data_IF_604757512611
#
_entry.id   IF_604757512611
#
_cell.length_a   1.000
_cell.length_b   1.000
_cell.length_c   1.000
_cell.angle_alpha   90.00
_cell.angle_beta   90.00
_cell.angle_gamma   90.00
#
_symmetry.space_group_name_H-M   'P 1'
#
loop_
_entity.id
_entity.type
_entity.pdbx_description
1 polymer ?
#
# COMPACT_ATOMS: atom_id res chain seq x y z
N UNK A 1 2.22 6.23 39.81
CA UNK A 1 2.42 7.04 38.83
C UNK A 1 2.97 7.15 37.83
N UNK A 2 1.88 6.27 36.86
CA UNK A 2 1.82 5.39 35.64
C UNK A 2 2.61 7.09 34.49
N UNK A 3 3.47 6.96 34.04
CA UNK A 3 3.96 8.12 33.15
C UNK A 3 2.89 7.56 31.60
N UNK A 4 2.88 9.47 31.60
CA UNK A 4 2.11 9.12 30.23
C UNK A 4 2.82 9.29 29.16
N UNK A 5 2.41 7.86 28.18
CA UNK A 5 2.96 8.01 27.13
C UNK A 5 2.80 8.98 25.89
N UNK A 6 3.75 9.12 24.92
CA UNK A 6 3.70 9.99 24.15
C UNK A 6 2.87 9.35 23.19
N UNK A 7 1.64 9.75 22.35
CA UNK A 7 0.83 9.42 21.09
C UNK A 7 1.87 9.31 20.11
N UNK A 8 2.82 9.77 19.57
CA UNK A 8 3.67 9.50 18.66
C UNK A 8 4.29 8.50 18.62
N UNK A 9 4.81 8.28 19.89
CA UNK A 9 5.76 6.60 20.28
C UNK A 9 4.43 5.63 19.88
N UNK A 10 3.23 5.69 20.21
CA UNK A 10 2.44 5.09 20.11
C UNK A 10 2.15 4.58 18.46
N UNK A 11 2.00 5.06 18.00
CA UNK A 11 1.57 5.48 16.45
C UNK A 11 3.00 4.72 15.47
N UNK A 12 4.20 5.26 15.95
CA UNK A 12 5.04 4.76 15.65
C UNK A 12 5.80 3.29 16.12
N UNK A 13 5.47 2.92 16.93
CA UNK A 13 5.51 1.75 17.17
C UNK A 13 4.59 0.63 17.30
N UNK A 14 3.47 0.72 17.08
CA UNK A 14 2.30 0.12 16.14
C UNK A 14 2.77 0.08 14.66
N UNK A 15 3.32 1.03 14.41
CA UNK A 15 3.52 1.19 12.31
C UNK A 15 5.00 -0.18 12.49
N UNK A 16 5.71 0.37 13.25
CA UNK A 16 6.85 -0.62 13.54
C UNK A 16 6.84 -2.22 13.55
N UNK A 17 5.98 -2.51 14.38
CA UNK A 17 5.54 -3.94 14.75
C UNK A 17 5.09 -4.65 13.58
N UNK A 18 3.81 -4.21 13.17
CA UNK A 18 2.59 -3.94 11.38
C UNK A 18 3.98 -4.86 10.41
N UNK A 19 5.07 -3.87 10.46
CA UNK A 19 5.71 -3.50 9.37
C UNK A 19 6.86 -4.85 9.49
N UNK A 20 7.37 -4.68 10.46
CA UNK A 20 8.52 -5.56 11.05
C UNK A 20 8.13 -7.20 10.88
N UNK A 21 6.78 -7.78 11.30
CA UNK A 21 6.22 -8.72 10.97
C UNK A 21 5.80 -9.36 9.69
N UNK A 22 5.64 -8.12 8.81
CA UNK A 22 4.63 -8.23 7.68
C UNK A 22 5.94 -9.52 6.76
N UNK A 23 5.18 -10.61 6.10
CA UNK A 23 5.91 -11.22 5.38
C UNK A 23 5.27 -11.25 3.39
N UNK A 24 6.30 -11.18 2.77
CA UNK A 24 5.84 -11.26 1.59
C UNK A 24 5.98 -12.85 1.16
N UNK A 25 5.12 -13.68 0.99
CA UNK A 25 4.96 -15.07 1.12
C UNK A 25 4.08 -15.52 -0.31
N UNK A 26 3.60 -14.70 -1.41
CA UNK A 26 2.79 -15.09 -2.26
C UNK A 26 2.87 -15.78 -3.09
N UNK A 27 4.55 -15.92 -3.15
CA UNK A 27 5.01 -17.36 -4.39
C UNK A 27 5.83 -18.10 -3.49
N UNK A 28 5.91 -18.18 -2.00
CA UNK A 28 6.28 -19.74 -1.09
C UNK A 28 5.64 -20.39 -1.11
N UNK A 29 5.65 -21.82 -2.02
CA UNK A 29 5.18 -23.24 -1.85
C UNK A 29 5.08 -23.61 -0.53
N UNK A 30 5.46 -23.40 0.49
CA UNK A 30 5.20 -23.22 1.78
C UNK A 30 4.90 -22.46 1.95
N UNK A 31 3.45 -22.35 3.20
CA UNK A 31 2.80 -21.31 4.05
C UNK A 31 3.28 -21.77 5.00
N UNK A 32 4.20 -20.74 6.18
CA UNK A 32 3.72 -20.67 7.43
C UNK A 32 3.10 -20.30 7.98
N UNK A 33 2.17 -20.74 8.82
CA UNK A 33 0.98 -20.54 9.36
C UNK A 33 1.23 -19.24 10.28
N UNK A 34 0.48 -18.14 9.83
CA UNK A 34 0.74 -16.96 10.65
C UNK A 34 0.27 -16.91 12.28
N UNK A 35 1.50 -16.71 12.89
CA UNK A 35 0.90 -17.07 14.22
C UNK A 35 0.22 -15.42 14.47
N UNK A 36 -0.99 -15.96 15.30
CA UNK A 36 -2.13 -15.13 15.42
C UNK A 36 -1.19 -14.19 16.44
N UNK A 37 -1.14 -12.76 16.60
CA UNK A 37 0.03 -11.91 18.18
C UNK A 37 -1.33 -11.29 18.78
N UNK A 38 -1.77 -11.22 19.59
CA UNK A 38 -2.28 -10.08 20.33
C UNK A 38 -1.08 -9.54 21.13
N UNK A 39 -1.29 -7.97 21.31
CA UNK A 39 -0.28 -6.94 21.82
C UNK A 39 -1.11 -5.83 22.59
N UNK A 40 -1.03 -5.53 23.65
CA UNK A 40 -1.70 -5.04 24.89
C UNK A 40 -0.67 -4.19 25.17
N UNK A 41 -1.16 -2.74 25.39
CA UNK A 41 -0.88 -1.50 25.91
C UNK A 41 -1.87 -1.46 27.39
N UNK A 42 -0.32 -1.76 28.05
CA UNK A 42 -1.18 -1.90 29.49
C UNK A 42 -1.05 -0.10 29.77
N UNK A 43 -2.18 0.66 29.40
CA UNK A 43 -2.05 2.03 29.94
C UNK A 43 -3.59 2.48 30.13
N UNK A 44 -4.32 3.04 30.83
CA UNK A 44 -5.60 3.61 30.80
C UNK A 44 -5.84 4.01 29.33
N UNK A 45 -7.27 3.62 28.69
CA UNK A 45 -7.69 3.71 27.75
C UNK A 45 -8.02 5.22 27.36
N UNK A 46 -7.59 5.75 26.45
CA UNK A 46 -7.73 7.60 25.96
C UNK A 46 -8.29 7.49 24.20
N UNK A 47 -9.34 8.68 24.11
CA UNK A 47 -9.81 8.62 22.69
C UNK A 47 -7.96 9.11 21.53
N UNK A 48 -7.04 9.30 22.53
CA UNK A 48 -5.90 9.79 21.72
C UNK A 48 -4.50 8.56 21.60
N UNK A 49 -5.05 7.77 22.49
CA UNK A 49 -4.39 6.25 22.32
C UNK A 49 -5.30 6.12 21.06
N UNK A 50 -5.99 5.48 21.31
CA UNK A 50 -7.19 5.30 20.29
C UNK A 50 -6.85 5.37 18.86
N UNK A 51 -6.64 6.99 18.87
CA UNK A 51 -6.10 7.43 17.53
C UNK A 51 -4.65 7.42 17.43
N UNK A 52 -3.57 7.57 18.59
CA UNK A 52 -2.37 7.04 17.67
C UNK A 52 -2.69 5.68 17.45
N UNK A 53 -2.93 4.52 18.15
CA UNK A 53 -3.33 3.15 17.17
C UNK A 53 -3.45 3.39 15.59
N UNK A 54 -4.62 3.77 15.48
CA UNK A 54 -5.30 3.52 14.29
C UNK A 54 -4.21 4.67 13.55
N UNK A 55 -3.87 5.50 13.78
CA UNK A 55 -2.96 6.21 12.62
C UNK A 55 -1.46 5.24 12.63
N UNK A 56 -0.78 4.84 13.46
CA UNK A 56 -0.17 3.62 13.37
C UNK A 56 -0.34 2.65 12.00
N UNK A 57 -1.87 2.43 12.34
CA UNK A 57 -2.03 1.29 11.67
C UNK A 57 -2.46 1.56 10.02
N UNK A 58 -3.26 2.45 9.93
CA UNK A 58 -3.11 3.37 8.58
C UNK A 58 -1.77 3.72 7.58
N UNK A 59 -0.67 3.73 9.06
CA UNK A 59 0.57 3.99 8.18
C UNK A 59 1.51 2.85 7.51
N UNK A 60 1.43 1.65 8.22
CA UNK A 60 1.76 0.51 8.04
C UNK A 60 1.07 -0.39 7.17
N UNK A 61 -0.53 -0.15 6.79
CA UNK A 61 -0.94 -0.48 5.66
C UNK A 61 -0.86 -0.35 4.67
N UNK A 62 -0.48 0.86 4.67
CA UNK A 62 -0.17 1.94 3.26
C UNK A 62 1.19 2.07 2.76
N UNK A 63 2.10 1.53 3.57
CA UNK A 63 3.34 0.76 3.52
C UNK A 63 3.39 -0.49 3.02
N UNK A 64 2.61 -1.65 3.68
CA UNK A 64 2.30 -2.52 2.94
C UNK A 64 2.16 -3.12 1.87
N UNK A 65 0.88 -2.46 1.62
CA UNK A 65 0.49 -2.12 0.44
C UNK A 65 1.31 -2.09 -0.77
N UNK A 66 2.63 -0.28 -0.32
CA UNK A 66 3.36 -0.26 -1.43
C UNK A 66 4.43 -1.56 -1.49
N UNK A 67 4.72 -2.15 -0.31
CA UNK A 67 5.67 -3.23 -0.62
C UNK A 67 5.03 -4.09 -1.18
N UNK A 68 3.62 -4.38 -1.16
CA UNK A 68 3.26 -5.64 -1.47
C UNK A 68 3.37 -5.31 -3.17
N UNK A 69 3.15 -4.36 -3.79
CA UNK A 69 3.10 -3.90 -5.55
C UNK A 69 4.51 -4.20 -5.90
N UNK A 70 5.28 -3.70 -5.25
CA UNK A 70 6.76 -3.20 -4.98
C UNK A 70 7.53 -4.62 -5.23
N UNK A 71 7.21 -5.57 -4.80
CA UNK A 71 7.92 -7.27 -4.73
C UNK A 71 7.38 -7.86 -5.76
N UNK A 72 6.13 -7.42 -6.15
CA UNK A 72 5.44 -8.26 -7.30
C UNK A 72 6.90 -8.54 -8.45
N UNK A 73 6.65 -9.79 -9.02
CA UNK A 73 7.46 -9.88 -10.10
C UNK A 73 7.73 -9.47 -11.34
N UNK A 74 8.14 -8.79 -12.22
CA UNK A 74 7.45 -8.21 -13.20
C UNK A 74 6.56 -8.55 -14.18
N UNK A 75 6.62 -10.24 -14.10
CA UNK A 75 5.53 -10.66 -15.03
C UNK A 75 3.82 -10.97 -13.65
N UNK A 76 4.22 -10.48 -12.73
CA UNK A 76 2.97 -10.84 -11.87
C UNK A 76 2.79 -9.19 -11.64
N UNK A 77 3.09 -8.10 -11.77
CA UNK A 77 2.53 -6.63 -11.95
C UNK A 77 2.99 -5.71 -13.43
N UNK A 78 2.47 -6.20 -14.25
CA UNK A 78 2.17 -5.49 -15.54
C UNK A 78 1.42 -3.89 -15.52
N UNK A 79 1.57 -2.95 -16.44
CA UNK A 79 1.23 -1.66 -16.00
C UNK A 79 -0.61 -1.51 -15.51
N UNK A 80 -1.14 -2.50 -16.76
CA UNK A 80 -2.80 -2.46 -16.66
C UNK A 80 -2.78 -3.14 -14.85
N UNK A 81 -2.49 -4.08 -14.68
CA UNK A 81 -2.69 -4.56 -13.61
C UNK A 81 -2.56 -4.13 -12.01
N UNK A 82 -1.12 -2.60 -12.46
CA UNK A 82 -0.98 -2.15 -11.76
C UNK A 82 -2.54 -0.87 -11.35
N UNK A 83 -2.72 -0.58 -12.58
CA UNK A 83 -4.01 0.58 -12.55
C UNK A 83 -5.43 -0.22 -12.08
N UNK A 84 -5.92 -1.63 -12.04
CA UNK A 84 -6.74 -2.59 -11.64
C UNK A 84 -6.54 -2.46 -10.15
N UNK A 85 -5.12 -2.70 -9.61
CA UNK A 85 -5.19 -3.16 -8.07
C UNK A 85 -5.43 -1.70 -7.28
N UNK A 86 -4.72 -0.25 -7.92
CA UNK A 86 -4.98 0.94 -7.67
C UNK A 86 -6.40 1.19 -7.38
N UNK A 87 -7.25 0.64 -8.49
CA UNK A 87 -8.71 0.90 -8.95
C UNK A 87 -9.64 0.30 -7.59
N UNK A 88 -9.16 -1.22 -7.49
CA UNK A 88 -9.81 -1.81 -6.26
C UNK A 88 -9.19 -1.07 -5.34
N UNK A 89 -8.49 -0.68 -4.89
CA UNK A 89 -7.38 0.12 -3.29
C UNK A 89 -8.51 0.95 -2.93
N UNK A 90 -9.54 2.22 -3.86
CA UNK A 90 -10.07 3.06 -3.78
C UNK A 90 -11.06 3.02 -3.77
N UNK A 91 -11.92 1.38 -4.48
CA UNK A 91 -13.46 1.17 -4.79
C UNK A 91 -14.68 1.81 -3.28
N UNK A 92 -13.94 2.00 -2.40
CA UNK A 92 -14.94 2.05 -1.05
C UNK A 92 -14.51 3.75 -0.60
N UNK A 93 -13.99 4.91 -1.72
CA UNK A 93 -13.36 5.61 -0.93
C UNK A 93 -13.88 6.74 -2.06
N UNK A 94 -13.65 7.94 -1.64
CA UNK A 94 -14.45 9.35 -2.66
C UNK A 94 -12.87 9.79 -3.67
N UNK A 95 -12.10 8.58 -3.61
CA UNK A 95 -11.00 9.37 -4.69
C UNK A 95 -11.10 8.59 -6.28
N UNK A 96 -11.35 9.75 -6.94
CA UNK A 96 -11.40 9.30 -8.25
C UNK A 96 -10.51 8.72 -8.83
N UNK A 97 -10.55 7.73 -9.82
CA UNK A 97 -9.58 7.25 -10.58
C UNK A 97 -9.81 6.84 -12.34
N UNK A 98 -8.20 7.64 -12.82
CA UNK A 98 -8.59 7.40 -14.22
C UNK A 98 -7.23 6.89 -14.16
N UNK A 99 -7.46 6.09 -15.60
CA UNK A 99 -6.00 5.44 -16.29
C UNK A 99 -6.26 5.95 -17.61
N UNK A 100 -5.17 5.98 -18.07
CA UNK A 100 -5.22 5.94 -20.12
C UNK A 100 -3.75 5.19 -20.53
N UNK A 101 -4.45 4.71 -21.30
CA UNK A 101 -3.23 3.60 -21.79
C UNK A 101 -3.59 3.68 -23.38
N UNK A 102 -2.62 3.48 -24.36
CA UNK A 102 -2.64 2.98 -25.84
C UNK A 102 -2.69 4.45 -26.43
N UNK A 103 -3.53 4.45 -27.62
CA UNK A 103 -3.40 5.93 -28.21
C UNK A 103 -3.77 7.09 -27.56
N UNK A 104 -4.83 6.72 -25.94
CA UNK A 104 -5.36 7.73 -25.66
C UNK A 104 -3.73 8.83 -24.85
N UNK A 105 -2.75 8.39 -24.86
CA UNK A 105 -1.50 8.45 -24.24
C UNK A 105 -1.03 9.67 -25.10
N UNK A 106 -0.78 9.53 -26.55
CA UNK A 106 -0.56 10.14 -27.63
C UNK A 106 -1.71 11.42 -27.79
N UNK A 107 -2.70 11.06 -27.84
CA UNK A 107 -3.87 12.11 -27.71
C UNK A 107 -3.76 13.34 -26.42
N UNK A 108 -3.28 12.32 -25.63
CA UNK A 108 -2.90 13.79 -23.91
C UNK A 108 -1.24 14.36 -24.21
N UNK A 109 -0.60 13.74 -24.77
CA UNK A 109 0.66 14.36 -25.20
C UNK A 109 1.74 14.05 -24.26
N UNK A 110 1.52 12.64 -24.03
CA UNK A 110 2.44 11.70 -22.85
C UNK A 110 3.23 11.41 -23.96
N UNK A 111 4.52 11.71 -24.73
CA UNK A 111 4.99 11.65 -25.57
C UNK A 111 6.25 10.40 -24.68
N UNK A 112 6.62 11.23 -23.91
CA UNK A 112 8.10 10.87 -23.46
C UNK A 112 7.59 9.16 -22.26
N UNK A 113 6.47 9.43 -21.86
CA UNK A 113 5.80 7.83 -21.05
C UNK A 113 5.80 6.61 -22.79
N UNK A 114 5.26 7.01 -23.77
CA UNK A 114 4.71 6.06 -24.82
C UNK A 114 5.95 5.68 -25.61
N UNK A 115 6.77 7.10 -25.76
CA UNK A 115 8.62 6.31 -25.91
C UNK A 115 8.85 5.21 -25.43
N UNK A 116 9.25 5.49 -24.07
CA UNK A 116 9.53 4.60 -23.14
C UNK A 116 8.66 3.11 -23.46
N UNK A 117 7.23 3.09 -22.72
CA UNK A 117 6.80 1.99 -23.19
C UNK A 117 6.30 1.13 -24.71
N UNK A 118 6.97 1.83 -25.85
CA UNK A 118 7.18 1.31 -27.00
C UNK A 118 7.66 0.24 -27.01
N UNK A 119 8.80 -0.45 -26.54
CA UNK A 119 9.52 -1.34 -26.65
C UNK A 119 9.12 -2.55 -26.10
N UNK A 120 7.88 -2.96 -24.93
CA UNK A 120 7.21 -3.69 -24.17
C UNK A 120 5.55 -4.05 -24.77
N UNK A 121 5.84 -5.39 -24.58
CA UNK A 121 4.71 -6.20 -25.64
C UNK A 121 3.29 -5.83 -24.51
N UNK A 122 2.75 -5.05 -23.07
CA UNK A 122 2.36 -4.03 -22.62
C UNK A 122 2.22 -3.24 -22.42
N UNK A 123 1.31 -2.24 -23.25
CA UNK A 123 1.52 -0.86 -23.30
C UNK A 123 1.51 -0.53 -21.66
N UNK A 124 2.62 0.97 -22.07
CA UNK A 124 2.04 1.69 -21.09
C UNK A 124 0.90 2.47 -20.46
N UNK A 125 1.04 2.85 -18.76
CA UNK A 125 -0.02 3.30 -18.30
C UNK A 125 -0.25 4.32 -17.59
N UNK A 126 -0.84 5.66 -17.91
CA UNK A 126 -0.58 6.64 -16.70
C UNK A 126 -1.90 6.52 -15.73
N UNK A 127 -1.57 6.21 -14.48
CA UNK A 127 -2.44 6.58 -13.42
C UNK A 127 -2.69 8.19 -12.48
N UNK A 128 -4.24 8.54 -12.50
CA UNK A 128 -4.08 9.69 -12.08
C UNK A 128 -5.26 9.38 -11.16
N UNK A 129 -4.78 9.73 -9.94
CA UNK A 129 -5.87 10.18 -8.44
C UNK A 129 -6.19 11.53 -8.17
N UNK A 130 -7.46 11.49 -8.37
CA UNK A 130 -7.87 12.54 -7.38
C UNK A 130 -8.75 12.55 -6.38
#
# INVERSE_FOLDING_TARGET
MMQQLDSDLISGWVERWKLGTYPFNKYKSSSIEKVKTHLYLNVQETEDYLNAIRLGEIRANSVIWARELTNEPSNGLRPRMLAERVAERFTETEVQIKFFEGVELEERRFAGLAAVGRGSSHSPAFIELR
#
